data_IF_717950926090
#
_entry.id   IF_717950926090
#
_cell.length_a   1.000
_cell.length_b   1.000
_cell.length_c   1.000
_cell.angle_alpha   90.00
_cell.angle_beta   90.00
_cell.angle_gamma   90.00
#
_symmetry.space_group_name_H-M   'P 1'
#
loop_
_entity.id
_entity.type
_entity.pdbx_description
1 polymer ?
#
# COMPACT_ATOMS: atom_id res chain seq x y z
N UNK A 1 -1.03 10.47 -23.20
CA UNK A 1 -0.20 11.37 -24.56
C UNK A 1 -1.30 12.07 -24.82
N UNK A 2 -1.35 13.65 -24.79
CA UNK A 2 -1.97 14.72 -25.43
C UNK A 2 -0.93 15.29 -26.38
N UNK A 3 -1.86 15.93 -27.25
CA UNK A 3 -0.95 16.72 -28.65
C UNK A 3 -1.34 18.56 -27.45
N UNK A 4 -0.28 19.36 -27.53
CA UNK A 4 -0.42 20.46 -26.65
C UNK A 4 0.12 21.13 -27.97
N UNK A 5 -0.08 22.92 -27.80
CA UNK A 5 0.46 23.84 -28.46
C UNK A 5 1.54 23.72 -29.41
N UNK A 6 2.78 23.52 -28.30
CA UNK A 6 4.37 23.50 -28.46
C UNK A 6 5.20 22.08 -28.25
N UNK A 7 4.16 20.97 -28.66
CA UNK A 7 4.49 19.65 -28.49
C UNK A 7 3.84 18.28 -28.14
N UNK A 8 3.77 17.70 -27.90
CA UNK A 8 3.50 16.31 -27.13
C UNK A 8 3.98 15.92 -25.38
N UNK A 9 2.91 16.13 -25.02
CA UNK A 9 2.98 15.68 -23.40
C UNK A 9 2.48 14.15 -23.09
N UNK A 10 3.55 13.57 -22.28
CA UNK A 10 3.43 12.46 -22.04
C UNK A 10 2.95 12.17 -20.91
N UNK A 11 2.00 11.46 -19.97
CA UNK A 11 1.85 11.74 -18.72
C UNK A 11 2.30 10.17 -18.30
N UNK A 12 3.10 9.73 -17.43
CA UNK A 12 3.40 8.54 -16.87
C UNK A 12 3.79 8.43 -15.62
N UNK A 13 2.56 7.28 -15.06
CA UNK A 13 2.49 6.46 -13.34
C UNK A 13 3.69 5.74 -13.14
N UNK A 14 4.36 6.22 -12.38
CA UNK A 14 5.37 5.14 -11.72
C UNK A 14 5.04 4.88 -10.15
N UNK A 15 4.98 3.53 -10.13
CA UNK A 15 4.42 2.98 -8.51
C UNK A 15 5.77 1.85 -8.29
N UNK A 16 6.27 1.66 -7.04
CA UNK A 16 6.81 0.88 -6.55
C UNK A 16 6.91 0.71 -4.84
N UNK A 17 6.77 -0.58 -4.88
CA UNK A 17 7.26 -0.87 -2.91
C UNK A 17 8.46 -0.43 -2.53
N UNK A 18 9.70 -0.47 -3.44
CA UNK A 18 10.77 -0.79 -3.75
C UNK A 18 11.23 1.12 -3.86
N UNK A 19 12.26 1.89 -2.63
CA UNK A 19 11.45 3.25 -3.23
C UNK A 19 13.19 3.36 -4.07
N UNK A 20 14.12 2.85 -3.69
CA UNK A 20 15.72 2.83 -3.67
C UNK A 20 15.54 2.92 -5.43
N UNK A 21 14.64 1.34 -5.92
CA UNK A 21 14.81 1.22 -7.24
C UNK A 21 13.92 2.08 -8.03
N UNK A 22 12.43 2.61 -7.30
CA UNK A 22 11.86 3.51 -8.39
C UNK A 22 13.09 4.82 -8.31
N UNK A 23 13.66 5.43 -7.45
CA UNK A 23 14.68 6.81 -7.77
C UNK A 23 15.73 6.62 -8.34
N UNK A 24 16.48 5.44 -8.38
CA UNK A 24 17.24 4.67 -9.53
C UNK A 24 16.74 4.88 -10.85
N UNK A 25 15.65 4.28 -11.04
CA UNK A 25 14.86 4.23 -12.21
C UNK A 25 14.29 5.56 -12.60
N UNK A 26 14.25 6.30 -11.89
CA UNK A 26 13.69 8.01 -12.18
C UNK A 26 14.67 8.58 -12.45
N UNK A 27 16.01 8.28 -12.08
CA UNK A 27 17.29 9.07 -12.57
C UNK A 27 17.70 8.67 -13.62
N UNK A 28 17.75 7.17 -14.37
CA UNK A 28 17.91 6.77 -15.56
C UNK A 28 17.29 7.47 -16.50
N UNK A 29 15.85 7.48 -16.33
CA UNK A 29 14.47 7.91 -17.14
C UNK A 29 14.75 9.43 -17.74
N UNK A 30 15.75 10.23 -16.53
CA UNK A 30 15.81 11.72 -16.79
C UNK A 30 17.12 11.57 -17.90
N UNK A 31 18.03 11.02 -17.36
CA UNK A 31 19.38 11.17 -17.71
C UNK A 31 19.07 10.43 -19.17
N UNK A 32 18.71 9.69 -19.25
CA UNK A 32 17.91 9.18 -21.20
C UNK A 32 17.21 10.04 -21.92
N UNK A 33 16.37 10.39 -21.11
CA UNK A 33 15.25 11.91 -21.75
C UNK A 33 15.97 13.14 -22.50
N UNK A 34 16.70 13.83 -21.50
CA UNK A 34 17.81 14.76 -21.82
C UNK A 34 18.23 14.67 -23.43
N UNK A 35 18.45 13.49 -23.99
CA UNK A 35 18.86 13.19 -25.17
C UNK A 35 18.01 13.79 -26.20
N UNK A 36 16.59 14.33 -25.98
CA UNK A 36 15.45 14.50 -27.33
C UNK A 36 15.12 15.50 -26.78
N UNK A 37 15.22 16.26 -25.44
CA UNK A 37 15.20 17.82 -25.38
C UNK A 37 14.20 17.93 -24.80
N UNK A 38 13.71 16.69 -23.98
CA UNK A 38 12.32 16.69 -23.25
C UNK A 38 12.12 17.60 -22.04
N UNK A 39 11.77 17.97 -21.14
CA UNK A 39 11.10 18.67 -20.05
C UNK A 39 10.61 17.81 -18.93
N UNK A 40 10.82 17.17 -18.14
CA UNK A 40 10.60 16.39 -17.47
C UNK A 40 10.29 17.09 -16.14
N UNK A 41 8.72 17.12 -16.04
CA UNK A 41 8.44 17.28 -14.49
C UNK A 41 7.62 16.47 -13.40
N UNK A 42 7.17 16.74 -12.53
CA UNK A 42 6.88 15.35 -11.33
C UNK A 42 5.67 16.42 -10.73
N UNK A 43 4.26 15.72 -11.36
CA UNK A 43 3.47 15.73 -9.89
C UNK A 43 2.97 15.06 -9.26
N UNK A 44 2.20 15.26 -8.63
CA UNK A 44 1.98 14.28 -7.32
C UNK A 44 2.68 13.08 -6.89
N UNK A 45 3.91 13.75 -6.00
CA UNK A 45 4.39 12.28 -5.13
C UNK A 45 4.13 12.11 -4.13
N UNK A 46 3.35 11.21 -4.24
CA UNK A 46 2.87 9.88 -3.47
C UNK A 46 3.77 8.72 -2.83
N UNK A 47 4.38 9.07 -1.34
CA UNK A 47 5.40 8.56 -1.31
C UNK A 47 4.52 6.59 -0.86
N UNK A 48 5.35 5.70 -1.38
CA UNK A 48 5.00 4.62 -0.93
C UNK A 48 5.59 4.19 0.32
N UNK A 49 5.24 2.79 1.08
CA UNK A 49 6.46 2.61 2.07
C UNK A 49 6.59 0.67 1.59
N UNK A 50 8.02 0.38 2.04
CA UNK A 50 8.64 -1.10 1.89
C UNK A 50 7.66 -1.80 3.17
N UNK A 51 7.47 -2.85 2.33
CA UNK A 51 6.55 -3.97 3.56
C UNK A 51 7.67 -4.16 4.46
N UNK A 52 7.18 -4.70 5.52
CA UNK A 52 8.23 -5.46 6.36
C UNK A 52 7.20 -7.19 7.06
N UNK A 53 7.46 -7.95 6.62
CA UNK A 53 6.73 -9.00 6.70
C UNK A 53 7.07 -9.90 7.93
N UNK A 54 7.94 -9.29 8.77
CA UNK A 54 9.04 -9.56 9.82
C UNK A 54 8.26 -9.21 11.47
N UNK A 55 7.48 -7.93 11.30
CA UNK A 55 7.07 -7.16 12.13
C UNK A 55 6.09 -7.54 13.26
N UNK A 56 6.67 -7.09 14.30
CA UNK A 56 5.39 -7.85 15.30
C UNK A 56 3.67 -7.81 15.30
N UNK A 57 3.69 -6.72 14.73
CA UNK A 57 1.83 -6.35 14.30
C UNK A 57 1.66 -7.60 13.18
N UNK A 58 2.53 -7.94 12.06
CA UNK A 58 2.07 -8.93 11.02
C UNK A 58 2.03 -10.33 11.94
N UNK A 59 3.34 -10.55 12.88
CA UNK A 59 3.37 -11.63 13.33
C UNK A 59 2.05 -11.89 14.10
N UNK A 60 1.48 -10.59 15.19
CA UNK A 60 0.43 -10.85 15.52
C UNK A 60 -0.71 -11.32 15.58
N UNK A 61 -0.96 -10.43 13.71
CA UNK A 61 -2.04 -10.73 13.15
C UNK A 61 -2.60 -12.20 12.44
N UNK A 62 -1.22 -12.52 12.00
CA UNK A 62 -0.75 -13.77 11.44
C UNK A 62 -1.62 -15.13 12.48
N UNK A 63 -1.01 -14.91 13.39
CA UNK A 63 -1.19 -15.80 14.29
C UNK A 63 -3.10 -15.47 15.11
N UNK A 64 -3.19 -14.92 15.43
CA UNK A 64 -5.03 -14.55 15.93
C UNK A 64 -5.73 -15.14 14.37
N UNK A 65 -5.07 -14.54 13.04
CA UNK A 65 -5.78 -14.84 12.41
C UNK A 65 -6.41 -16.55 12.01
N UNK A 66 -4.52 -17.18 12.28
CA UNK A 66 -4.92 -18.55 12.07
C UNK A 66 -5.57 -19.32 13.45
N UNK A 67 -5.79 -18.91 14.68
CA UNK A 67 -6.80 -18.89 15.75
C UNK A 67 -8.02 -19.17 15.08
N UNK A 68 -8.62 -17.99 14.73
CA UNK A 68 -9.97 -17.79 14.44
C UNK A 68 -10.37 -18.16 13.16
N UNK A 69 -9.45 -18.66 12.59
CA UNK A 69 -9.93 -19.44 11.24
C UNK A 69 -9.55 -20.84 10.41
N UNK A 70 -8.64 -20.81 11.13
CA UNK A 70 -7.93 -22.40 11.43
C UNK A 70 -6.86 -22.42 9.67
N UNK A 71 -6.44 -21.38 9.23
CA UNK A 71 -5.71 -21.26 8.15
C UNK A 71 -4.35 -20.15 7.84
N UNK A 72 -3.50 -20.25 7.72
CA UNK A 72 -2.44 -18.88 7.44
C UNK A 72 -3.08 -17.56 6.56
N UNK A 73 -2.66 -16.18 6.94
CA UNK A 73 -3.19 -15.26 6.33
C UNK A 73 -2.45 -15.38 5.11
N UNK A 74 -2.75 -14.67 3.93
CA UNK A 74 -1.94 -14.64 2.91
C UNK A 74 -1.50 -12.73 2.99
N UNK A 75 -0.04 -12.71 2.90
CA UNK A 75 0.03 -11.39 2.63
C UNK A 75 0.37 -11.16 1.29
N UNK A 76 0.12 -10.02 0.71
CA UNK A 76 0.34 -9.58 -0.77
C UNK A 76 0.51 -8.10 -0.35
N UNK A 77 1.54 -7.74 -1.57
CA UNK A 77 2.31 -6.58 -1.89
C UNK A 77 0.98 -5.56 -2.91
N UNK A 78 0.82 -4.74 -2.47
CA UNK A 78 -0.16 -3.68 -3.18
C UNK A 78 0.77 -2.83 -4.01
N UNK A 79 0.26 -2.15 -5.04
CA UNK A 79 1.01 -0.87 -5.64
C UNK A 79 0.14 -0.19 -5.29
N UNK A 80 -1.20 -0.40 -5.11
CA UNK A 80 -2.11 1.04 -4.81
C UNK A 80 -1.76 2.23 -3.80
N UNK A 81 -1.88 3.51 -4.05
CA UNK A 81 -1.36 4.34 -2.94
C UNK A 81 -2.51 3.85 -1.28
N UNK A 82 -2.00 3.90 -0.62
CA UNK A 82 -2.90 3.57 0.83
C UNK A 82 -1.74 4.41 1.64
N UNK A 83 -3.00 5.28 2.20
CA UNK A 83 -3.00 6.20 3.04
C UNK A 83 -1.90 5.69 4.47
N UNK A 84 -1.61 4.62 4.23
CA UNK A 84 -0.36 4.40 5.19
C UNK A 84 0.60 4.52 4.86
N UNK A 85 0.97 5.31 3.50
CA UNK A 85 2.22 6.23 3.33
C UNK A 85 2.64 6.98 4.00
N UNK A 86 1.59 8.03 3.57
CA UNK A 86 1.64 9.19 4.16
C UNK A 86 1.77 9.10 5.94
N UNK A 87 1.51 8.36 6.66
CA UNK A 87 1.85 8.20 8.16
C UNK A 87 3.09 7.63 8.65
N UNK A 88 3.30 6.65 7.43
CA UNK A 88 4.82 6.21 7.66
C UNK A 88 5.77 7.03 7.30
N UNK A 89 5.51 8.03 6.55
CA UNK A 89 6.05 9.63 6.16
C UNK A 89 6.83 10.05 7.31
N UNK A 90 5.63 10.15 7.94
CA UNK A 90 5.37 11.43 9.55
C UNK A 90 5.63 10.91 10.65
N UNK A 91 5.62 9.24 10.90
CA UNK A 91 5.81 8.11 12.10
C UNK A 91 7.26 7.94 11.68
N UNK A 92 8.12 8.08 12.75
CA UNK A 92 9.11 6.83 12.56
C UNK A 92 8.73 5.77 12.80
N UNK A 93 9.42 4.68 12.28
CA UNK A 93 9.24 3.32 12.83
C UNK A 93 7.97 2.66 12.84
N UNK A 94 6.88 3.66 12.86
CA UNK A 94 5.64 2.98 12.26
C UNK A 94 5.48 1.81 11.58
N UNK A 95 4.90 0.62 12.36
CA UNK A 95 4.40 -0.56 11.93
C UNK A 95 2.86 -0.73 11.51
N UNK A 96 2.77 -1.22 10.34
CA UNK A 96 1.37 -0.66 9.33
C UNK A 96 1.15 -1.89 8.40
N UNK A 97 -0.12 -2.21 8.65
CA UNK A 97 -0.90 -3.23 7.70
C UNK A 97 -1.88 -2.99 7.23
N UNK A 98 -2.42 -3.21 6.13
CA UNK A 98 -3.94 -2.88 5.53
C UNK A 98 -4.58 -4.02 5.61
N UNK A 99 -5.74 -3.90 6.17
CA UNK A 99 -6.47 -5.30 6.13
C UNK A 99 -7.86 -5.06 6.04
N UNK A 100 -8.78 -5.50 4.98
CA UNK A 100 -10.06 -4.66 4.49
C UNK A 100 -11.20 -6.05 4.21
N UNK A 101 -12.35 -5.54 4.25
CA UNK A 101 -13.08 -6.65 3.31
C UNK A 101 -13.12 -6.68 1.89
N UNK A 102 -13.73 -7.82 1.57
CA UNK A 102 -13.36 -8.39 0.53
C UNK A 102 -14.66 -7.18 -0.86
N UNK A 103 -13.69 -6.65 -1.70
CA UNK A 103 -13.83 -5.74 -2.58
C UNK A 103 -14.59 -6.30 -3.90
N UNK A 104 -15.08 -5.85 -4.79
CA UNK A 104 -15.84 -5.96 -6.03
C UNK A 104 -15.97 -5.37 -7.44
N UNK A 105 -15.38 -5.30 -8.12
CA UNK A 105 -15.64 -3.58 -9.28
C UNK A 105 -15.18 -2.77 -8.73
N UNK A 106 -14.07 -2.84 -8.07
CA UNK A 106 -13.76 -1.29 -7.45
C UNK A 106 -13.50 -0.37 -8.62
N UNK A 107 -13.52 1.13 -8.02
CA UNK A 107 -13.60 1.91 -9.46
C UNK A 107 -14.30 2.22 -10.12
N UNK A 108 -15.60 1.31 -10.24
CA UNK A 108 -16.65 1.24 -11.43
C UNK A 108 -18.04 1.84 -10.20
N UNK A 109 -19.27 1.96 -11.11
CA UNK A 109 -20.40 2.21 -10.58
C UNK A 109 -21.00 1.06 -10.25
N UNK A 110 -20.07 -0.44 -10.15
CA UNK A 110 -20.96 -1.60 -10.08
C UNK A 110 -20.05 -1.98 -8.03
N UNK A 111 -19.64 -0.84 -7.86
CA UNK A 111 -18.78 -1.19 -6.63
C UNK A 111 -19.18 -1.49 -5.38
N UNK A 112 -18.78 -2.97 -4.94
CA UNK A 112 -19.56 -3.43 -3.95
C UNK A 112 -18.38 -4.53 -2.82
N UNK A 113 -18.94 -4.39 -1.90
CA UNK A 113 -18.62 -5.43 -0.90
C UNK A 113 -19.33 -6.23 -0.06
N UNK A 114 -18.39 -8.07 0.37
CA UNK A 114 -19.30 -9.03 0.76
C UNK A 114 -19.43 -8.25 2.21
N UNK A 115 -20.67 -8.26 2.57
CA UNK A 115 -21.12 -8.19 4.28
C UNK A 115 -20.97 -8.88 4.88
N UNK A 116 -20.56 -10.23 4.66
CA UNK A 116 -19.83 -11.65 5.56
C UNK A 116 -18.56 -11.52 5.82
N UNK A 117 -17.82 -10.49 4.33
CA UNK A 117 -15.96 -10.34 5.00
C UNK A 117 -15.89 -9.37 6.28
N UNK A 118 -16.66 -8.26 5.96
CA UNK A 118 -16.95 -7.47 6.77
C UNK A 118 -16.93 -7.88 7.99
N UNK A 119 -17.79 -8.58 8.49
CA UNK A 119 -18.30 -9.29 9.84
C UNK A 119 -16.91 -9.77 10.35
N UNK A 120 -16.48 -10.61 9.43
CA UNK A 120 -15.36 -11.34 9.53
C UNK A 120 -14.06 -10.66 9.87
N UNK A 121 -13.77 -9.40 9.33
CA UNK A 121 -12.93 -8.01 9.62
C UNK A 121 -12.95 -7.85 10.71
N UNK A 122 -14.05 -7.49 11.39
CA UNK A 122 -14.66 -7.12 12.29
C UNK A 122 -14.26 -7.83 13.64
N UNK A 123 -14.17 -8.86 13.38
CA UNK A 123 -13.51 -9.93 14.14
C UNK A 123 -12.17 -10.17 14.97
N UNK A 124 -11.39 -9.78 13.56
CA UNK A 124 -10.30 -10.19 13.36
C UNK A 124 -9.81 -8.86 14.15
N UNK A 125 -10.56 -7.98 13.96
CA UNK A 125 -9.47 -6.45 14.70
C UNK A 125 -10.23 -6.57 16.17
N UNK A 126 -11.07 -6.91 16.54
CA UNK A 126 -11.44 -7.45 18.16
C UNK A 126 -10.32 -8.32 18.61
N UNK A 127 -10.35 -9.52 18.33
CA UNK A 127 -9.26 -10.24 18.64
C UNK A 127 -8.02 -9.74 18.95
N UNK A 128 -7.25 -8.71 17.36
CA UNK A 128 -6.23 -8.51 17.55
C UNK A 128 -5.68 -7.62 18.94
N UNK A 129 -7.09 -6.52 18.85
CA UNK A 129 -6.98 -5.68 20.02
C UNK A 129 -6.87 -6.10 21.46
N UNK A 130 -7.62 -7.38 21.35
CA UNK A 130 -8.01 -7.96 22.98
C UNK A 130 -6.56 -8.58 23.22
N UNK A 131 -5.78 -9.22 22.01
CA UNK A 131 -4.57 -9.49 22.17
C UNK A 131 -3.19 -8.94 22.84
N UNK A 132 -3.48 -7.62 22.27
CA UNK A 132 -2.49 -6.37 23.10
C UNK A 132 -2.95 -6.03 24.66
N UNK A 133 -4.27 -6.02 24.71
CA UNK A 133 -4.84 -5.38 26.33
C UNK A 133 -4.26 -7.02 27.15
N UNK A 134 -3.97 -8.35 26.75
CA UNK A 134 -3.85 -9.07 27.89
C UNK A 134 -2.03 -8.83 27.47
N UNK A 135 -1.44 -8.39 26.83
CA UNK A 135 -0.09 -8.52 27.18
C UNK A 135 0.37 -6.90 27.82
N UNK A 136 -0.57 -6.17 28.15
CA UNK A 136 -0.63 -4.88 29.38
C UNK A 136 -0.97 -5.60 30.67
N UNK A 137 -1.48 -6.67 30.73
CA UNK A 137 -1.73 -6.72 32.39
C UNK A 137 -0.90 -8.15 33.10
N UNK A 138 0.28 -8.64 31.67
CA UNK A 138 0.97 -9.12 32.30
C UNK A 138 2.46 -8.35 32.71
#
# INVERSE_FOLDING_TARGET
IREEENGIKFEYSLRSNNLKLRDEYIKDLKDNLVKFNVVVTWEQELKGFEPNYESDLVNNISRVYKELYGKEIEKQITQGVLEGGFFKSKINNLDYVCIGANTYDVHSPKERFSIKSVQNVWKLIWQILKSYQKDLEN
#
